data_IF_980638854188
#
_entry.id   IF_980638854188
#
_cell.length_a   1.000
_cell.length_b   1.000
_cell.length_c   1.000
_cell.angle_alpha   90.00
_cell.angle_beta   90.00
_cell.angle_gamma   90.00
#
_symmetry.space_group_name_H-M   'P 1'
#
loop_
_entity.id
_entity.type
_entity.pdbx_description
1 polymer ?
#
# COMPACT_ATOMS: atom_id res chain seq x y z
N UNK A 1 5.30 -11.46 43.71
CA UNK A 1 4.32 -11.74 42.71
C UNK A 1 2.85 -10.21 42.31
N UNK A 2 3.28 -9.70 41.49
CA UNK A 2 2.26 -8.69 41.63
C UNK A 2 2.22 -7.75 40.16
N UNK A 3 3.04 -8.37 39.02
CA UNK A 3 3.14 -7.75 37.72
C UNK A 3 2.71 -8.42 36.47
N UNK A 4 1.52 -9.05 36.21
CA UNK A 4 0.95 -9.68 35.07
C UNK A 4 -0.13 -9.25 34.87
N UNK A 5 0.09 -7.92 34.29
CA UNK A 5 -1.17 -7.45 33.58
C UNK A 5 -0.95 -7.17 32.27
N UNK A 6 -1.67 -8.30 31.41
CA UNK A 6 -1.29 -8.46 30.00
C UNK A 6 -1.02 -7.32 28.90
N UNK A 7 0.07 -6.40 29.11
CA UNK A 7 0.32 -5.09 28.22
C UNK A 7 0.47 -5.74 26.81
N UNK A 8 -0.82 -5.61 26.35
CA UNK A 8 -0.73 -5.49 24.27
C UNK A 8 0.39 -4.69 23.92
N UNK A 9 1.82 -5.21 23.63
CA UNK A 9 2.25 -4.44 22.49
C UNK A 9 1.57 -4.30 21.16
N UNK A 10 2.87 -2.98 20.50
CA UNK A 10 2.24 -2.55 19.41
C UNK A 10 2.58 -3.75 18.17
N UNK A 11 4.00 -4.70 18.79
CA UNK A 11 4.35 -6.19 17.98
C UNK A 11 2.91 -7.13 17.92
N UNK A 12 2.20 -7.26 19.04
CA UNK A 12 1.43 -8.50 19.28
C UNK A 12 -0.07 -7.72 18.58
N UNK A 13 -0.28 -6.45 18.54
CA UNK A 13 -1.32 -6.00 17.46
C UNK A 13 -1.17 -6.04 16.10
N UNK A 14 0.17 -6.05 15.55
CA UNK A 14 0.25 -6.29 13.95
C UNK A 14 -0.02 -7.61 13.83
N UNK A 15 0.71 -8.17 14.78
CA UNK A 15 1.11 -9.70 14.40
C UNK A 15 -0.31 -10.32 14.57
N UNK A 16 -1.28 -10.27 15.27
CA UNK A 16 -2.53 -10.34 15.07
C UNK A 16 -3.14 -10.44 13.57
N UNK A 17 -3.24 -8.79 13.62
CA UNK A 17 -3.44 -8.35 11.94
C UNK A 17 -2.89 -9.11 11.10
N UNK A 18 -1.84 -9.26 10.96
CA UNK A 18 -1.45 -10.36 9.84
C UNK A 18 -1.64 -11.74 9.87
N UNK A 19 -2.13 -12.11 11.22
CA UNK A 19 -2.45 -13.85 11.56
C UNK A 19 -4.23 -13.94 10.83
N UNK A 20 -5.07 -12.67 11.05
CA UNK A 20 -6.43 -12.28 10.38
C UNK A 20 -6.21 -12.75 8.82
N UNK A 21 -5.74 -11.76 8.10
CA UNK A 21 -5.52 -12.59 6.50
C UNK A 21 -5.20 -13.98 6.27
N UNK A 22 -4.64 -14.36 6.93
CA UNK A 22 -4.43 -16.10 6.92
C UNK A 22 -5.86 -16.83 7.38
N UNK A 23 -6.28 -16.39 8.58
CA UNK A 23 -7.34 -17.05 9.16
C UNK A 23 -8.43 -16.39 8.16
N UNK A 24 -8.90 -15.51 7.42
CA UNK A 24 -10.21 -15.28 7.20
C UNK A 24 -9.85 -14.60 6.01
N UNK A 25 -8.79 -15.37 5.21
CA UNK A 25 -8.21 -15.03 3.87
C UNK A 25 -9.80 -15.49 2.88
N UNK A 26 -10.07 -14.14 2.11
CA UNK A 26 -11.42 -14.75 0.99
C UNK A 26 -12.39 -14.13 1.59
N UNK A 27 -12.83 -14.06 3.18
CA UNK A 27 -13.50 -13.53 3.69
C UNK A 27 -13.67 -12.26 4.00
N UNK A 28 -14.74 -11.76 2.76
CA UNK A 28 -14.98 -9.43 2.57
C UNK A 28 -15.59 -9.32 3.91
N UNK A 29 -16.71 -10.28 4.60
CA UNK A 29 -16.33 -9.58 6.20
C UNK A 29 -15.59 -8.82 6.76
N UNK A 30 -14.51 -9.91 6.79
CA UNK A 30 -13.45 -9.45 7.44
C UNK A 30 -12.43 -8.66 7.30
N UNK A 31 -11.92 -9.04 5.73
CA UNK A 31 -10.75 -8.77 5.17
C UNK A 31 -11.14 -6.99 5.00
N UNK A 32 -12.18 -7.03 4.13
CA UNK A 32 -12.62 -5.22 3.81
C UNK A 32 -12.08 -4.29 5.17
N UNK A 33 -12.94 -4.74 6.52
CA UNK A 33 -12.85 -3.97 7.74
C UNK A 33 -11.24 -4.00 8.27
N UNK A 34 -10.65 -5.21 7.88
CA UNK A 34 -9.49 -5.19 8.40
C UNK A 34 -8.34 -4.38 7.41
N UNK A 35 -8.66 -4.17 6.33
CA UNK A 35 -7.97 -2.82 5.05
C UNK A 35 -8.05 -1.84 5.90
N UNK A 36 -9.46 -1.53 6.19
CA UNK A 36 -9.89 -0.06 7.09
C UNK A 36 -9.09 0.00 8.24
N UNK A 37 -8.56 -0.66 9.41
CA UNK A 37 -8.38 -1.12 10.18
C UNK A 37 -6.76 -0.25 10.32
N UNK A 38 -5.81 -1.48 9.55
CA UNK A 38 -4.85 -1.39 8.57
C UNK A 38 -4.45 0.48 7.84
N UNK A 39 -5.15 1.00 7.67
CA UNK A 39 -5.41 1.89 6.87
C UNK A 39 -5.42 3.34 7.88
N UNK A 40 -6.24 2.91 9.07
CA UNK A 40 -5.90 4.04 10.16
C UNK A 40 -4.74 3.70 10.92
N UNK A 41 -4.28 2.49 11.62
CA UNK A 41 -3.35 2.61 12.25
C UNK A 41 -1.97 3.03 11.75
N UNK A 42 -1.60 2.63 10.54
CA UNK A 42 -0.36 3.59 9.59
C UNK A 42 -0.56 4.29 9.13
N UNK A 43 -1.83 5.17 8.82
CA UNK A 43 -1.86 6.69 9.56
C UNK A 43 -1.18 7.45 10.97
N UNK A 44 -1.34 6.83 11.99
CA UNK A 44 -1.05 6.91 13.20
C UNK A 44 0.16 6.55 13.74
N UNK A 45 0.78 5.56 12.62
CA UNK A 45 2.34 5.18 12.75
C UNK A 45 2.12 3.88 14.10
N UNK A 46 1.17 2.95 14.32
CA UNK A 46 0.63 2.17 14.97
C UNK A 46 0.96 0.60 14.13
N UNK A 47 1.51 0.37 13.40
CA UNK A 47 1.96 -0.40 12.87
C UNK A 47 3.45 -1.10 13.13
N UNK A 48 3.99 -1.83 13.82
CA UNK A 48 5.02 -2.04 14.23
C UNK A 48 6.09 -2.66 12.90
N UNK A 49 6.91 -2.11 12.40
CA UNK A 49 8.01 -2.27 11.24
C UNK A 49 7.94 -3.42 11.05
N UNK A 50 8.61 -4.46 11.75
CA UNK A 50 8.62 -5.69 11.79
C UNK A 50 7.58 -6.28 10.57
N UNK A 51 6.44 -6.24 11.29
CA UNK A 51 5.08 -7.10 10.29
C UNK A 51 4.72 -6.18 8.55
N UNK A 52 5.62 -4.82 8.22
CA UNK A 52 4.76 -4.10 7.62
C UNK A 52 5.41 -4.67 6.23
N UNK A 53 6.24 -5.40 5.63
CA UNK A 53 6.27 -6.52 4.78
C UNK A 53 5.59 -7.47 4.79
N UNK A 54 5.09 -8.30 5.64
CA UNK A 54 4.54 -9.54 5.90
C UNK A 54 2.69 -8.89 5.62
N UNK A 55 2.44 -7.32 5.89
CA UNK A 55 0.78 -6.85 5.48
C UNK A 55 0.95 -7.25 4.04
N UNK A 56 2.05 -6.34 3.27
CA UNK A 56 1.76 -6.26 2.53
C UNK A 56 2.02 -7.29 0.90
N UNK A 57 2.53 -8.52 1.66
CA UNK A 57 2.73 -9.84 1.24
C UNK A 57 1.10 -10.40 1.22
N UNK A 58 0.41 -10.00 2.78
CA UNK A 58 -0.73 -10.60 2.82
C UNK A 58 -1.84 -9.99 1.70
N UNK A 59 -1.19 -8.86 1.23
CA UNK A 59 -2.31 -8.27 0.40
C UNK A 59 -2.26 -8.95 -0.83
N UNK A 60 -1.29 -8.95 -1.65
CA UNK A 60 -0.63 -9.24 -3.03
C UNK A 60 -1.42 -10.80 -2.88
N UNK A 61 -1.35 -11.80 -1.41
CA UNK A 61 -1.90 -13.31 -2.14
C UNK A 61 -3.19 -12.67 -1.75
N UNK A 62 -4.01 -12.09 -1.08
CA UNK A 62 -5.40 -12.04 -1.10
C UNK A 62 -6.28 -11.86 -2.22
N UNK A 63 -5.01 -10.80 -2.79
CA UNK A 63 -5.66 -10.41 -4.58
C UNK A 63 -5.64 -11.28 -5.56
N UNK A 64 -4.54 -12.09 -5.07
CA UNK A 64 -3.95 -13.25 -6.14
C UNK A 64 -4.94 -13.93 -6.12
N UNK A 65 -5.70 -14.70 -4.84
CA UNK A 65 -6.64 -15.46 -5.00
C UNK A 65 -8.10 -15.07 -4.99
N UNK A 66 -7.88 -13.90 -5.12
CA UNK A 66 -9.56 -13.59 -5.87
C UNK A 66 -10.33 -13.27 -6.87
N UNK A 67 -10.90 -14.22 -7.34
CA UNK A 67 -11.53 -14.81 -9.07
C UNK A 67 -11.98 -13.63 -9.33
N UNK A 68 -12.90 -12.68 -8.62
CA UNK A 68 -13.32 -11.46 -9.07
C UNK A 68 -12.44 -10.29 -8.52
N UNK A 69 -11.44 -9.86 -9.04
CA UNK A 69 -10.56 -8.73 -8.51
C UNK A 69 -11.64 -7.24 -8.23
N UNK A 70 -12.16 -7.45 -6.82
CA UNK A 70 -13.00 -6.80 -5.95
C UNK A 70 -12.17 -5.17 -6.01
N UNK A 71 -13.05 -4.81 -6.43
CA UNK A 71 -12.82 -2.94 -6.63
C UNK A 71 -12.37 -2.12 -5.34
N UNK A 72 -13.13 -2.55 -4.14
CA UNK A 72 -13.50 -2.92 -2.94
C UNK A 72 -12.09 -2.56 -2.25
N UNK A 73 -11.65 -4.20 -2.45
CA UNK A 73 -10.44 -4.94 -1.98
C UNK A 73 -9.22 -3.59 -2.82
N UNK A 74 -9.09 -3.78 -3.91
CA UNK A 74 -8.21 -3.13 -4.38
C UNK A 74 -8.40 -1.73 -3.86
N UNK A 75 -8.90 -0.85 -3.67
CA UNK A 75 -8.61 0.59 -3.40
C UNK A 75 -8.52 0.65 -2.05
N UNK A 76 -9.15 -0.42 -0.81
CA UNK A 76 -8.75 -0.54 0.54
C UNK A 76 -6.90 -0.86 0.29
N UNK A 77 -6.62 -1.94 -0.27
CA UNK A 77 -4.98 -2.02 -0.77
C UNK A 77 -4.03 -0.75 -0.98
N UNK A 78 -4.78 -0.49 -2.13
CA UNK A 78 -4.24 0.73 -2.28
C UNK A 78 -3.86 1.71 -0.92
N UNK A 79 -4.85 2.06 -0.35
CA UNK A 79 -4.38 2.89 0.83
C UNK A 79 -3.53 2.32 2.29
N UNK A 80 -3.68 0.84 2.45
CA UNK A 80 -2.85 0.10 2.99
C UNK A 80 -1.19 0.45 2.61
N UNK A 81 -1.18 0.29 1.20
CA UNK A 81 0.34 0.30 0.54
C UNK A 81 0.90 1.57 0.57
N UNK A 82 -0.03 2.64 0.19
CA UNK A 82 0.44 4.06 0.27
C UNK A 82 0.63 4.34 2.04
N UNK A 83 0.15 3.97 2.93
CA UNK A 83 0.43 4.04 4.31
C UNK A 83 1.85 3.67 4.59
N UNK A 84 2.14 2.42 3.66
CA UNK A 84 2.83 1.77 3.91
C UNK A 84 4.93 2.04 3.19
N UNK A 85 4.18 3.04 2.38
CA UNK A 85 5.23 3.37 1.84
C UNK A 85 5.61 5.07 2.36
N UNK A 86 4.71 5.59 3.51
CA UNK A 86 5.16 6.58 4.21
C UNK A 86 5.61 6.34 5.22
N UNK A 87 6.11 4.61 5.58
CA UNK A 87 7.01 4.69 7.04
C UNK A 87 8.27 5.10 6.79
N UNK A 88 8.46 5.61 7.84
CA UNK A 88 10.21 6.62 8.30
C UNK A 88 10.95 5.45 7.70
N UNK A 89 12.44 6.14 7.03
CA UNK A 89 13.56 5.20 6.64
C UNK A 89 14.20 4.38 7.75
N UNK A 90 14.22 4.44 9.07
CA UNK A 90 14.49 3.19 9.66
C UNK A 90 13.52 2.13 10.02
N UNK A 91 12.33 2.09 9.05
CA UNK A 91 11.68 1.04 9.22
C UNK A 91 11.67 0.14 8.23
N UNK A 92 12.47 0.67 7.20
CA UNK A 92 12.99 -0.16 5.90
C UNK A 92 14.06 0.18 5.68
N UNK A 93 15.52 -0.08 6.28
CA UNK A 93 16.83 0.26 6.12
C UNK A 93 17.17 -0.39 5.23
N UNK A 94 17.13 -1.72 4.65
CA UNK A 94 17.28 -2.13 3.42
C UNK A 94 16.63 -2.04 2.48
N UNK A 95 15.19 -1.44 2.14
CA UNK A 95 14.47 -1.27 1.33
C UNK A 95 13.45 -2.08 0.66
N UNK A 96 13.44 -3.40 1.35
CA UNK A 96 12.25 -4.63 1.14
C UNK A 96 11.30 -3.56 0.60
N UNK A 97 10.85 -3.00 1.83
CA UNK A 97 9.06 -2.83 1.70
C UNK A 97 8.51 -1.97 0.85
N UNK A 98 9.93 -0.52 0.83
CA UNK A 98 9.19 0.33 -0.22
C UNK A 98 9.35 -0.37 -1.72
N UNK A 99 10.47 -0.80 -1.93
CA UNK A 99 10.29 -1.54 -3.33
C UNK A 99 9.08 -2.41 -3.55
N UNK A 100 9.07 -3.09 -2.33
CA UNK A 100 7.77 -4.11 -2.54
C UNK A 100 6.19 -3.34 -2.80
N UNK A 101 6.28 -2.06 -2.28
CA UNK A 101 4.79 -1.19 -2.06
C UNK A 101 5.00 -0.15 -3.60
N UNK A 102 6.26 0.31 -4.20
CA UNK A 102 6.37 1.08 -5.26
C UNK A 102 5.75 -0.38 -6.60
N UNK A 103 6.30 -1.39 -6.51
CA UNK A 103 6.15 -2.44 -7.65
C UNK A 103 4.51 -2.79 -7.80
N UNK A 104 3.71 -2.95 -6.68
CA UNK A 104 2.53 -3.12 -5.94
C UNK A 104 1.75 -1.93 -6.81
N UNK A 105 1.93 -1.03 -6.37
CA UNK A 105 1.42 0.32 -7.13
C UNK A 105 1.72 0.38 -8.21
N UNK A 106 2.67 0.36 -8.94
CA UNK A 106 3.03 0.09 -10.48
C UNK A 106 1.87 -1.02 -11.08
N UNK A 107 1.67 -2.17 -10.59
CA UNK A 107 0.95 -3.18 -10.83
C UNK A 107 -0.81 -2.29 -11.20
N UNK A 108 -0.88 -1.36 -9.88
CA UNK A 108 -2.06 -1.27 -9.88
C UNK A 108 -2.44 -0.31 -10.76
N UNK A 109 -1.41 0.89 -11.40
CA UNK A 109 -1.66 1.81 -12.26
C UNK A 109 -1.84 0.62 -13.75
N UNK A 110 -1.84 -0.10 -13.90
CA UNK A 110 -1.94 -1.06 -15.31
C UNK A 110 -3.34 -1.54 -14.82
N UNK A 111 -4.30 -2.00 -13.92
CA UNK A 111 -5.06 -2.40 -13.48
C UNK A 111 -6.39 -2.19 -14.82
N UNK A 112 -7.19 -3.11 -14.88
CA UNK A 112 -8.54 -3.15 -15.72
C UNK A 112 -9.40 -1.86 -15.12
N UNK A 113 -9.43 -1.47 -14.66
CA UNK A 113 -10.34 -0.75 -13.73
C UNK A 113 -10.32 0.69 -13.83
N UNK A 114 -10.60 1.46 -14.41
CA UNK A 114 -10.37 2.84 -14.13
C UNK A 114 -9.65 3.77 -12.76
N UNK A 115 -11.01 3.46 -12.36
CA UNK A 115 -11.49 4.07 -10.60
C UNK A 115 -9.76 3.24 -9.65
N UNK A 116 -9.18 2.27 -9.80
CA UNK A 116 -8.56 1.79 -9.51
C UNK A 116 -7.40 2.77 -9.63
N UNK A 117 -6.88 2.92 -11.05
CA UNK A 117 -6.05 3.68 -11.55
C UNK A 117 -5.49 5.02 -11.22
N UNK A 118 -6.84 5.49 -11.37
CA UNK A 118 -6.76 6.85 -10.98
C UNK A 118 -6.76 7.28 -9.04
N UNK A 119 -7.41 6.36 -8.26
CA UNK A 119 -7.31 5.86 -6.86
C UNK A 119 -5.56 6.06 -6.74
N UNK A 120 -5.02 4.76 -7.33
CA UNK A 120 -3.43 4.72 -7.44
C UNK A 120 -2.87 5.89 -7.37
N UNK A 121 -2.75 6.55 -8.49
CA UNK A 121 -1.93 7.52 -9.06
C UNK A 121 -2.45 8.47 -8.45
N UNK A 122 -3.30 9.33 -7.89
CA UNK A 122 -3.90 10.14 -7.06
C UNK A 122 -3.20 9.78 -5.37
N UNK A 123 -3.32 8.60 -4.53
CA UNK A 123 -2.77 8.45 -3.14
C UNK A 123 -1.46 7.89 -3.42
N UNK A 124 -0.61 8.11 -4.34
CA UNK A 124 1.07 7.47 -5.19
C UNK A 124 1.19 9.07 -4.90
N UNK A 125 1.18 9.99 -5.53
CA UNK A 125 0.70 11.25 -5.89
C UNK A 125 1.18 11.79 -4.90
N UNK A 126 -0.06 11.35 -3.51
CA UNK A 126 0.10 11.83 -2.34
C UNK A 126 1.08 11.47 -1.15
N UNK A 127 1.28 10.52 -1.24
CA UNK A 127 2.42 9.58 -0.53
C UNK A 127 4.28 10.01 -0.54
N UNK A 128 4.58 10.03 -1.69
CA UNK A 128 5.49 10.37 -2.30
C UNK A 128 5.98 12.34 -2.32
N UNK A 129 4.96 13.16 -2.31
CA UNK A 129 4.36 14.65 -2.12
C UNK A 129 4.63 14.84 -0.64
N UNK A 130 4.02 13.75 0.32
CA UNK A 130 4.01 14.36 1.74
C UNK A 130 5.09 14.04 2.52
N UNK A 131 5.55 12.88 2.12
CA UNK A 131 6.82 11.93 2.77
C UNK A 131 8.01 12.23 1.94
N UNK A 132 8.26 13.20 1.01
CA UNK A 132 9.19 13.51 0.41
C UNK A 132 10.92 13.17 1.00
N UNK A 133 11.04 13.34 1.89
CA UNK A 133 12.14 13.13 3.12
C UNK A 133 12.74 11.79 3.12
N UNK A 134 11.52 11.16 2.79
CA UNK A 134 12.05 9.84 2.83
C UNK A 134 12.54 9.38 1.75
N UNK A 135 12.29 9.83 0.42
CA UNK A 135 13.25 9.62 -0.65
C UNK A 135 14.05 10.40 -1.01
N UNK A 136 14.63 11.47 -0.09
CA UNK A 136 15.55 12.07 -0.35
C UNK A 136 17.04 11.56 -0.96
N UNK A 137 17.00 10.51 -1.52
CA UNK A 137 18.11 9.69 -2.18
C UNK A 137 17.90 9.79 -3.48
N UNK A 138 16.80 10.01 -3.86
CA UNK A 138 15.95 9.81 -4.98
C UNK A 138 16.55 11.86 -6.21
N UNK A 139 16.43 11.81 -7.00
CA UNK A 139 17.02 12.95 -7.60
C UNK A 139 16.30 13.51 -7.29
N UNK A 140 16.10 15.31 -7.61
CA UNK A 140 14.97 15.92 -7.31
C UNK A 140 14.08 16.20 -8.68
N UNK A 141 14.96 16.05 -10.32
CA UNK A 141 14.38 16.58 -11.43
C UNK A 141 13.62 14.86 -11.67
N UNK A 142 14.09 13.84 -11.07
CA UNK A 142 13.76 12.20 -11.19
C UNK A 142 12.14 12.70 -10.26
N UNK A 143 12.17 13.20 -9.09
CA UNK A 143 11.09 12.92 -8.28
C UNK A 143 9.81 13.80 -9.28
N UNK A 144 10.42 15.07 -9.44
CA UNK A 144 9.65 16.32 -9.86
C UNK A 144 8.82 15.33 -11.19
N UNK A 145 9.44 14.97 -11.86
CA UNK A 145 9.02 14.10 -13.57
C UNK A 145 7.71 12.89 -13.18
N UNK A 146 7.90 12.04 -12.10
CA UNK A 146 7.28 11.29 -11.19
C UNK A 146 6.34 11.61 -11.04
N UNK A 147 5.95 13.01 -10.41
CA UNK A 147 5.09 13.41 -9.65
C UNK A 147 4.26 14.64 -10.83
N UNK A 148 4.51 15.05 -11.76
CA UNK A 148 4.12 15.72 -12.45
C UNK A 148 3.64 14.46 -13.69
N UNK A 149 3.98 13.14 -14.03
CA UNK A 149 3.84 11.82 -14.69
C UNK A 149 2.25 11.49 -14.06
N UNK A 150 2.46 11.54 -12.20
CA UNK A 150 1.23 10.69 -11.74
C UNK A 150 0.12 11.86 -11.76
N UNK A 151 0.06 13.19 -11.89
CA UNK A 151 -0.98 14.29 -11.80
C UNK A 151 -1.66 14.43 -13.09
N UNK A 152 -0.61 14.30 -14.45
CA UNK A 152 -1.47 15.14 -15.85
C UNK A 152 -1.62 13.97 -16.63
N UNK A 153 -1.33 12.38 -15.99
CA UNK A 153 -1.97 11.39 -17.46
C UNK A 153 -3.55 11.00 -16.53
N UNK A 154 -4.49 10.80 -17.89
CA UNK A 154 -5.68 10.72 -17.60
C UNK A 154 -5.70 9.15 -17.15
N UNK A 155 -5.15 8.61 -16.11
CA UNK A 155 -5.06 6.89 -15.47
C UNK A 155 -6.55 6.66 -15.46
N UNK A 156 -7.68 7.63 -15.51
CA UNK A 156 -9.04 6.55 -16.01
C UNK A 156 -9.63 6.55 -17.21
N UNK A 157 -8.46 6.80 -18.16
CA UNK A 157 -9.00 6.57 -19.27
C UNK A 157 -9.61 4.96 -19.48
N UNK A 158 -10.60 5.11 -20.56
CA UNK A 158 -10.69 3.81 -21.20
C UNK A 158 -10.21 2.87 -21.99
N UNK A 159 -9.22 3.20 -22.86
CA UNK A 159 -7.93 2.87 -22.99
C UNK A 159 -7.18 2.25 -22.05
N UNK A 160 -7.29 1.15 -21.93
CA UNK A 160 -6.27 0.26 -20.76
C UNK A 160 -4.53 0.01 -21.69
N UNK A 161 -4.95 0.18 -22.72
CA UNK A 161 -3.68 -0.67 -23.46
C UNK A 161 -2.60 1.02 -23.09
N UNK A 162 -3.09 2.16 -23.61
CA UNK A 162 -2.62 3.22 -23.54
C UNK A 162 -1.63 3.81 -22.15
N UNK A 163 -2.81 3.45 -21.80
CA UNK A 163 -2.96 3.39 -19.78
C UNK A 163 -1.34 3.16 -19.38
N UNK A 164 -1.44 1.45 -19.67
CA UNK A 164 -0.10 0.95 -19.77
C UNK A 164 0.80 1.05 -20.33
N UNK A 165 1.42 1.42 -21.09
CA UNK A 165 2.20 2.16 -21.99
C UNK A 165 2.84 3.90 -21.71
N UNK A 166 1.88 4.62 -20.88
CA UNK A 166 2.35 5.17 -19.82
C UNK A 166 3.26 4.93 -18.89
N UNK A 167 2.11 4.12 -17.99
CA UNK A 167 2.92 3.58 -16.78
C UNK A 167 4.42 2.63 -17.18
N UNK A 168 4.90 2.38 -17.99
CA UNK A 168 5.72 1.91 -18.69
C UNK A 168 6.81 2.80 -18.62
N UNK A 169 6.90 4.10 -18.65
CA UNK A 169 7.78 5.09 -18.58
C UNK A 169 7.75 6.06 -17.57
N UNK A 170 7.29 5.58 -16.55
CA UNK A 170 7.19 5.75 -15.03
C UNK A 170 9.13 5.06 -14.46
#
# INVERSE_FOLDING_TARGET
DEAGEGVVTLAAVSRALVRMFARYAQDDRVILPLLATLDQLLTHGLVHPEYCLQVIECIKTELNHSPKKDVKKLLGSIKVTCGLLGMPPEADPARPLRTTCLLFALSLLGNRFPKVRASTAQQLYTVLLTFSESFADVDDDAMDDVLAALMDRHWDSADAAAVRAKRDGL
#
